data_IF_549543344314
#
_entry.id   IF_549543344314
#
_cell.length_a   1.000
_cell.length_b   1.000
_cell.length_c   1.000
_cell.angle_alpha   90.00
_cell.angle_beta   90.00
_cell.angle_gamma   90.00
#
_symmetry.space_group_name_H-M   'P 1'
#
loop_
_entity.id
_entity.type
_entity.pdbx_description
1 polymer ?
#
# COMPACT_ATOMS: atom_id res chain seq x y z
N UNK A 1 22.08 -30.67 39.59
CA UNK A 1 21.42 -29.15 39.85
C UNK A 1 22.17 -27.73 39.33
N UNK A 2 23.58 -28.41 38.63
CA UNK A 2 24.44 -27.20 38.18
C UNK A 2 24.37 -26.63 36.88
N UNK A 3 23.85 -27.33 36.01
CA UNK A 3 24.10 -27.31 34.68
C UNK A 3 22.74 -26.52 33.71
N UNK A 4 21.20 -26.79 34.94
CA UNK A 4 20.39 -25.72 34.77
C UNK A 4 19.96 -24.18 34.46
N UNK A 5 21.41 -23.96 35.45
CA UNK A 5 21.91 -22.34 35.82
C UNK A 5 22.59 -22.03 34.35
N UNK A 6 23.65 -22.35 33.87
CA UNK A 6 23.57 -22.09 33.24
C UNK A 6 23.21 -21.88 31.53
N UNK A 7 22.23 -22.89 31.56
CA UNK A 7 20.92 -23.05 30.58
C UNK A 7 20.12 -22.07 30.25
N UNK A 8 19.58 -21.56 31.93
CA UNK A 8 18.87 -20.79 32.27
C UNK A 8 19.13 -18.96 32.11
N UNK A 9 20.44 -18.98 32.00
CA UNK A 9 21.18 -17.95 32.06
C UNK A 9 21.60 -17.29 30.39
N UNK A 10 22.26 -18.33 29.87
CA UNK A 10 22.43 -18.53 28.28
C UNK A 10 21.13 -18.11 27.86
N UNK A 11 19.63 -18.36 28.09
CA UNK A 11 18.84 -18.57 27.37
C UNK A 11 18.22 -17.20 27.90
N UNK A 12 18.35 -16.29 28.89
CA UNK A 12 18.01 -14.87 29.43
C UNK A 12 18.86 -13.58 28.12
N UNK A 13 20.02 -13.96 28.30
CA UNK A 13 20.76 -13.65 27.43
C UNK A 13 20.23 -13.48 26.14
N UNK A 14 19.99 -14.45 25.44
CA UNK A 14 19.70 -14.71 24.09
C UNK A 14 18.44 -13.94 23.94
N UNK A 15 17.46 -13.99 24.93
CA UNK A 15 16.18 -13.37 24.81
C UNK A 15 16.17 -11.68 25.10
N UNK A 16 16.85 -11.33 25.97
CA UNK A 16 17.50 -9.84 26.15
C UNK A 16 17.51 -9.26 24.73
N UNK A 17 19.09 -9.66 24.20
CA UNK A 17 19.73 -9.60 23.02
C UNK A 17 17.71 -9.73 21.71
N UNK A 18 17.31 -10.53 22.09
CA UNK A 18 16.14 -10.54 20.98
C UNK A 18 15.54 -9.37 21.05
N UNK A 19 15.20 -9.26 22.78
CA UNK A 19 14.06 -8.01 22.74
C UNK A 19 14.64 -6.54 22.28
N UNK A 20 16.03 -6.25 22.82
CA UNK A 20 16.65 -5.55 21.93
C UNK A 20 16.49 -4.79 20.50
N UNK A 21 17.11 -5.67 20.17
CA UNK A 21 16.34 -6.29 18.51
C UNK A 21 15.04 -5.55 18.31
N UNK A 22 14.02 -6.08 18.96
CA UNK A 22 12.67 -6.06 18.15
C UNK A 22 11.90 -4.63 18.86
N UNK A 23 13.05 -3.97 19.78
CA UNK A 23 12.47 -2.52 20.57
C UNK A 23 13.54 -1.77 19.27
N UNK A 24 14.68 -2.03 18.82
CA UNK A 24 15.38 -1.30 17.78
C UNK A 24 14.27 -1.11 16.51
N UNK A 25 13.84 -1.97 16.17
CA UNK A 25 12.97 -2.13 14.96
C UNK A 25 11.35 -1.77 15.16
N UNK A 26 10.93 -1.84 16.16
CA UNK A 26 9.87 -1.20 16.31
C UNK A 26 10.08 0.00 16.90
N UNK A 27 11.20 0.63 17.15
CA UNK A 27 11.28 2.38 17.41
C UNK A 27 11.87 2.63 15.68
N UNK A 28 12.53 2.05 14.93
CA UNK A 28 12.42 2.75 13.45
C UNK A 28 11.57 2.74 12.98
N UNK A 29 10.29 1.48 12.91
CA UNK A 29 9.15 1.54 12.28
C UNK A 29 8.04 2.79 13.02
N UNK A 30 7.98 2.84 14.15
CA UNK A 30 7.40 3.84 14.41
C UNK A 30 8.15 5.43 14.40
N UNK A 31 9.10 5.60 14.23
CA UNK A 31 9.92 6.87 13.47
C UNK A 31 9.53 6.81 11.98
N UNK A 32 9.47 5.87 11.36
CA UNK A 32 8.36 5.80 9.76
C UNK A 32 7.32 6.39 9.64
N UNK A 33 6.73 5.54 10.90
CA UNK A 33 5.35 5.69 10.60
C UNK A 33 4.95 7.20 11.13
N UNK A 34 5.05 7.98 12.18
CA UNK A 34 5.54 8.94 12.96
C UNK A 34 5.85 10.74 12.14
N UNK A 35 6.91 10.02 11.59
CA UNK A 35 7.41 11.28 11.03
C UNK A 35 7.62 11.53 9.27
N UNK A 36 7.16 9.82 8.94
CA UNK A 36 6.81 9.78 7.18
C UNK A 36 5.81 9.79 6.59
N UNK A 37 4.40 9.00 7.73
CA UNK A 37 3.00 9.19 7.30
C UNK A 37 2.62 10.23 6.97
N UNK A 38 2.57 11.63 7.24
CA UNK A 38 2.19 12.95 6.38
C UNK A 38 2.87 12.74 4.76
N UNK A 39 3.61 12.65 4.57
CA UNK A 39 4.60 12.93 3.68
C UNK A 39 4.25 11.42 2.46
N UNK A 40 3.72 10.07 3.37
CA UNK A 40 3.49 8.79 2.44
C UNK A 40 2.23 9.01 2.28
N UNK A 41 1.15 9.50 3.29
CA UNK A 41 -0.02 9.55 2.61
C UNK A 41 -0.43 10.67 1.75
N UNK A 42 0.03 11.75 1.96
CA UNK A 42 0.44 12.86 0.94
C UNK A 42 0.84 12.39 -0.67
N UNK A 43 1.52 11.25 -0.32
CA UNK A 43 2.00 10.65 -1.86
C UNK A 43 1.14 9.76 -2.09
N UNK A 44 -0.06 9.07 -1.17
CA UNK A 44 -0.83 7.77 -1.97
C UNK A 44 -1.87 9.02 -2.29
N UNK A 45 -2.42 10.39 -1.52
CA UNK A 45 -3.64 10.94 -2.10
C UNK A 45 -3.13 11.12 -3.42
N UNK A 46 -2.06 11.82 -3.96
CA UNK A 46 -1.57 12.08 -5.46
C UNK A 46 -2.16 10.95 -5.69
N UNK A 47 -1.61 9.64 -5.63
CA UNK A 47 -1.46 8.81 -6.56
C UNK A 47 -2.99 8.06 -6.70
N UNK A 48 -3.87 7.88 -5.34
CA UNK A 48 -5.41 7.71 -5.37
C UNK A 48 -6.39 8.73 -6.19
N UNK A 49 -6.30 10.03 -6.24
CA UNK A 49 -6.69 10.72 -6.99
C UNK A 49 -5.92 10.70 -8.65
N UNK A 50 -6.12 9.51 -9.04
CA UNK A 50 -6.20 9.18 -10.57
C UNK A 50 -7.21 10.01 -11.34
N UNK A 51 -6.95 11.45 -12.07
CA UNK A 51 -7.49 11.79 -13.05
C UNK A 51 -8.79 10.75 -13.43
N UNK A 52 -9.20 10.34 -13.17
CA UNK A 52 -10.92 9.08 -14.20
C UNK A 52 -10.87 10.90 -14.95
N UNK A 53 -10.17 10.58 -16.30
CA UNK A 53 -10.72 11.49 -17.46
C UNK A 53 -12.30 11.05 -17.99
N UNK A 54 -13.04 11.03 -17.52
CA UNK A 54 -14.38 10.36 -17.67
C UNK A 54 -15.21 10.85 -19.15
N UNK A 55 -14.47 10.07 -20.20
CA UNK A 55 -14.23 10.47 -21.45
C UNK A 55 -15.93 10.77 -21.88
N UNK A 56 -16.46 11.28 -22.08
CA UNK A 56 -17.63 11.61 -22.71
C UNK A 56 -18.09 10.93 -24.00
N UNK A 57 -19.16 9.38 -23.94
CA UNK A 57 -19.69 8.99 -25.17
C UNK A 57 -20.07 9.79 -26.20
N UNK A 58 -19.14 10.35 -27.59
CA UNK A 58 -19.53 10.75 -28.81
C UNK A 58 -21.04 9.99 -28.65
N UNK A 59 -22.26 10.95 -29.48
CA UNK A 59 -22.96 10.65 -29.35
C UNK A 59 -23.44 9.81 -31.13
N UNK A 60 -24.39 9.06 -30.96
CA UNK A 60 -24.34 7.93 -32.10
C UNK A 60 -24.98 8.66 -33.17
N UNK A 61 -24.32 8.72 -34.75
CA UNK A 61 -25.27 9.05 -36.08
C UNK A 61 -25.93 8.20 -36.61
N UNK A 62 -27.01 8.42 -37.15
CA UNK A 62 -28.21 7.39 -37.50
C UNK A 62 -27.94 8.44 -39.28
N UNK A 63 -28.59 7.48 -40.20
CA UNK A 63 -29.37 7.75 -41.13
C UNK A 63 -30.40 8.16 -41.15
N UNK A 64 -31.09 8.69 -42.55
CA UNK A 64 -32.91 8.97 -42.29
C UNK A 64 -33.43 8.02 -42.16
N UNK A 65 -33.13 6.53 -42.30
CA UNK A 65 -33.84 5.69 -41.65
C UNK A 65 -33.58 5.08 -40.33
N UNK A 66 -32.84 5.26 -39.88
CA UNK A 66 -32.27 5.40 -38.17
C UNK A 66 -31.39 4.34 -37.86
N UNK A 67 -30.67 3.64 -39.15
CA UNK A 67 -29.24 3.07 -39.27
C UNK A 67 -28.25 3.37 -38.91
N UNK A 68 -27.28 2.68 -38.09
CA UNK A 68 -26.47 3.34 -36.99
C UNK A 68 -25.24 3.26 -38.24
N UNK A 69 -25.07 4.37 -38.29
CA UNK A 69 -23.48 4.69 -39.21
C UNK A 69 -22.14 4.88 -38.34
N UNK A 70 -22.44 5.45 -37.28
CA UNK A 70 -21.29 5.65 -36.34
C UNK A 70 -21.53 5.75 -34.93
N UNK A 71 -21.22 4.42 -34.30
CA UNK A 71 -21.18 4.22 -32.72
C UNK A 71 -19.54 4.51 -31.72
N UNK A 72 -20.05 5.27 -30.46
CA UNK A 72 -18.71 5.21 -29.40
C UNK A 72 -18.55 3.75 -28.89
N UNK A 73 -18.01 2.40 -28.96
CA UNK A 73 -17.65 1.47 -27.87
C UNK A 73 -16.71 1.53 -26.91
N UNK A 74 -16.56 1.19 -25.75
CA UNK A 74 -15.34 1.33 -24.80
C UNK A 74 -14.85 -0.12 -25.21
N UNK A 75 -13.36 -0.15 -25.10
CA UNK A 75 -12.33 -1.29 -25.98
C UNK A 75 -12.25 -1.42 -24.42
N UNK A 76 -12.23 -3.24 -23.87
CA UNK A 76 -11.16 -3.88 -23.19
C UNK A 76 -9.94 -4.39 -23.91
N UNK A 77 -9.42 -3.73 -23.32
CA UNK A 77 -7.81 -4.73 -23.65
C UNK A 77 -7.14 -6.01 -22.59
#
# INVERSE_FOLDING_TARGET
MSNQRHTTIRAALTAGLFMLWLVAIGARAGYLQLFKAPWLSQKASVQYEREMTLRAKRGDIYDRHHEALAVSIESTS
#
